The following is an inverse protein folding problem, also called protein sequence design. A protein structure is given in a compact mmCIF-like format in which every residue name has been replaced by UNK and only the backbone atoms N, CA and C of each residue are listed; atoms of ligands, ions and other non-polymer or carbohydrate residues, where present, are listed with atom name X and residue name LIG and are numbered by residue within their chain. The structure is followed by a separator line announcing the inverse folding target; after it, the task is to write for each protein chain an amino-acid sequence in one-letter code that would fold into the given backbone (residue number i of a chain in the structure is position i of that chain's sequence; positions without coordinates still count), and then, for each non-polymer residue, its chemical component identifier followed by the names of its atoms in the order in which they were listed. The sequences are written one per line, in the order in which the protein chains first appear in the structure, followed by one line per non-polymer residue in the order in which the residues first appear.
data_IF_891419607745
#
_entry.id   IF_891419607745
#
_cell.length_a   1.000
_cell.length_b   1.000
_cell.length_c   1.000
_cell.angle_alpha   90.00
_cell.angle_beta   90.00
_cell.angle_gamma   90.00
#
_symmetry.space_group_name_H-M   'P 1'
#
loop_
_entity.id
_entity.type
_entity.pdbx_description
1 polymer ?
#
# COMPACT_ATOMS: atom_id res chain seq x y z
N UNK A 1 -3.23 17.43 -25.88
CA UNK A 1 -2.23 16.90 -24.81
C UNK A 1 -1.78 15.60 -25.09
N UNK A 2 -1.04 15.56 -25.06
CA UNK A 2 -0.27 14.00 -25.25
C UNK A 2 -0.80 12.85 -23.59
N UNK A 3 -0.98 12.02 -23.95
CA UNK A 3 -1.96 10.94 -22.68
C UNK A 3 -0.91 10.52 -22.23
N UNK A 4 0.25 11.05 -22.87
CA UNK A 4 1.83 9.85 -22.12
C UNK A 4 2.45 11.34 -21.13
N UNK A 5 2.09 12.72 -21.30
CA UNK A 5 2.04 13.65 -20.86
C UNK A 5 2.23 13.79 -19.77
N UNK A 6 0.50 13.50 -19.61
CA UNK A 6 -0.46 13.43 -18.64
C UNK A 6 -0.14 12.68 -17.29
N UNK A 7 0.04 11.42 -18.20
CA UNK A 7 0.56 9.98 -16.71
C UNK A 7 1.95 10.26 -16.77
N UNK A 8 2.65 10.79 -17.23
CA UNK A 8 4.01 11.17 -16.42
C UNK A 8 3.61 12.53 -15.10
N UNK A 9 3.07 13.27 -15.85
CA UNK A 9 3.04 14.41 -14.98
C UNK A 9 2.09 13.99 -13.71
N UNK A 10 0.80 13.16 -13.55
CA UNK A 10 -0.04 12.70 -12.88
C UNK A 10 1.30 11.63 -11.46
N UNK A 11 1.96 10.55 -12.19
CA UNK A 11 2.75 9.66 -11.46
C UNK A 11 4.19 10.35 -10.62
N UNK A 12 4.71 12.09 -11.47
CA UNK A 12 5.28 12.68 -10.74
C UNK A 12 4.88 13.44 -9.31
N UNK A 13 3.38 14.13 -9.76
CA UNK A 13 3.00 14.78 -8.44
C UNK A 13 2.43 13.94 -7.35
N UNK A 14 1.99 12.61 -7.75
CA UNK A 14 1.76 11.55 -6.89
C UNK A 14 3.21 11.15 -6.17
N UNK A 15 4.11 11.07 -6.55
CA UNK A 15 5.62 11.01 -6.34
C UNK A 15 5.48 11.75 -4.83
N UNK A 16 5.48 12.90 -5.52
CA UNK A 16 6.18 14.54 -4.59
C UNK A 16 5.19 14.33 -3.43
N UNK A 17 3.72 13.94 -3.69
CA UNK A 17 3.11 13.77 -1.85
C UNK A 17 3.27 12.83 -1.22
N UNK A 18 3.87 11.69 -1.85
CA UNK A 18 4.71 10.65 -0.67
C UNK A 18 5.96 10.77 -0.17
N UNK A 19 6.48 12.15 -0.67
CA UNK A 19 8.22 12.86 -0.01
C UNK A 19 7.32 13.73 1.25
N UNK A 20 5.53 13.75 1.60
CA UNK A 20 5.42 14.56 2.72
C UNK A 20 6.03 14.05 3.95
N UNK A 21 6.00 12.96 3.91
CA UNK A 21 6.64 12.32 4.55
C UNK A 21 8.23 12.73 5.74
N UNK A 22 8.89 13.69 4.27
CA UNK A 22 9.98 14.18 4.92
C UNK A 22 10.14 15.69 6.49
N UNK A 23 8.60 15.96 6.42
CA UNK A 23 8.46 16.83 7.19
C UNK A 23 8.43 15.97 8.97
N UNK A 24 8.02 15.08 8.93
CA UNK A 24 8.90 13.61 10.21
C UNK A 24 10.14 14.26 10.43
N UNK A 25 10.84 14.86 9.95
CA UNK A 25 12.23 15.01 10.38
C UNK A 25 12.28 16.70 11.25
N UNK A 26 11.58 17.24 10.89
CA UNK A 26 10.92 18.50 11.57
C UNK A 26 10.49 18.43 13.13
N UNK A 27 9.86 16.94 13.55
CA UNK A 27 8.97 16.59 14.50
C UNK A 27 9.91 15.68 15.64
N UNK A 28 9.65 16.39 16.73
CA UNK A 28 10.08 15.84 17.78
C UNK A 28 9.76 14.29 18.43
N UNK A 29 10.46 13.35 18.65
CA UNK A 29 10.58 12.06 18.53
C UNK A 29 8.88 11.54 19.73
N UNK A 30 8.87 12.53 20.78
CA UNK A 30 7.74 11.91 21.49
C UNK A 30 6.00 12.67 20.98
N UNK A 31 6.56 13.20 20.34
CA UNK A 31 5.12 14.04 19.25
C UNK A 31 5.04 12.82 18.11
N UNK A 32 6.18 13.02 17.41
CA UNK A 32 5.60 11.68 16.03
C UNK A 32 5.46 10.22 16.71
N UNK A 33 6.00 9.93 17.67
CA UNK A 33 4.94 8.75 18.19
C UNK A 33 3.90 8.79 18.59
N UNK A 34 2.91 9.91 18.88
CA UNK A 34 1.57 9.92 18.92
C UNK A 34 0.89 10.19 18.11
N UNK A 35 1.35 10.81 16.76
CA UNK A 35 0.67 10.63 15.78
C UNK A 35 0.69 9.41 14.76
N UNK A 36 2.14 8.84 14.91
CA UNK A 36 2.27 7.50 14.03
C UNK A 36 0.88 6.54 14.79
N UNK A 37 0.58 6.29 15.52
CA UNK A 37 -0.55 5.29 16.29
C UNK A 37 -1.28 5.36 15.57
N UNK A 38 -2.50 6.76 15.61
CA UNK A 38 -3.60 7.06 14.79
C UNK A 38 -3.32 7.08 13.33
N UNK A 39 -2.15 7.26 12.72
CA UNK A 39 -1.87 7.27 11.19
C UNK A 39 -1.82 5.49 10.98
N UNK A 40 -1.19 4.67 11.68
CA UNK A 40 -1.10 3.46 11.07
C UNK A 40 -2.13 2.74 11.58
N UNK A 41 -3.11 3.01 12.58
CA UNK A 41 -4.49 2.74 12.56
C UNK A 41 -5.58 3.21 11.61
N UNK A 42 -5.21 4.28 10.94
CA UNK A 42 -6.42 4.78 9.83
C UNK A 42 -5.37 4.13 8.52
N UNK A 43 -4.18 3.41 8.18
CA UNK A 43 -4.07 3.22 7.31
C UNK A 43 -4.61 1.61 7.23
N UNK A 44 -4.12 0.72 8.59
CA UNK A 44 -4.43 -0.41 8.51
C UNK A 44 -6.29 -0.90 8.43
N UNK A 45 -6.62 0.33 8.73
CA UNK A 45 -8.37 0.02 8.86
C UNK A 45 -8.84 0.81 7.18
N UNK A 46 -8.34 1.46 6.46
CA UNK A 46 -8.99 2.12 5.43
C UNK A 46 -8.66 0.60 3.81
N UNK A 47 -7.46 0.50 4.51
CA UNK A 47 -6.74 -0.88 3.62
C UNK A 47 -7.40 -2.13 3.76
N UNK A 48 -8.19 -2.63 4.92
CA UNK A 48 -8.54 -3.36 5.33
C UNK A 48 -10.45 -3.72 5.29
N UNK A 49 -10.58 -2.45 5.16
CA UNK A 49 -11.83 -2.22 4.47
C UNK A 49 -12.15 -2.25 3.09
N UNK A 50 -10.88 -1.93 2.31
CA UNK A 50 -10.75 -1.71 0.48
C UNK A 50 -10.46 -3.06 0.29
N UNK A 51 -9.79 -3.89 0.92
CA UNK A 51 -9.52 -5.37 0.86
C UNK A 51 -10.52 -6.14 1.11
N UNK A 52 -11.34 -6.01 2.16
CA UNK A 52 -12.56 -6.82 2.32
C UNK A 52 -13.75 -6.74 1.61
N UNK A 53 -14.95 -5.22 1.83
CA UNK A 53 -15.88 -4.74 1.22
C UNK A 53 -15.65 -4.45 -0.46
N UNK A 54 -14.23 -4.26 -0.80
CA UNK A 54 -14.36 -3.44 -2.46
C UNK A 54 -13.70 -4.95 -2.83
N UNK A 55 -12.50 -5.40 -2.83
CA UNK A 55 -11.54 -6.24 -3.49
C UNK A 55 -12.21 -7.62 -3.19
N UNK A 56 -12.42 -8.03 -2.51
CA UNK A 56 -12.83 -9.36 -1.82
C UNK A 56 -14.56 -9.57 -2.47
N UNK A 57 -14.98 -8.44 -2.45
CA UNK A 57 -17.06 -8.81 -2.56
C UNK A 57 -16.49 -8.40 -4.21
N UNK A 58 -15.89 -8.00 -4.94
CA UNK A 58 -15.68 -7.74 -5.99
C UNK A 58 -15.34 -9.03 -6.93
N UNK A 59 -14.23 -10.00 -6.10
CA UNK A 59 -14.41 -11.46 -5.94
C UNK A 59 -15.34 -12.56 -6.30
N UNK A 60 -15.65 -11.77 -5.45
CA UNK A 60 -16.79 -13.00 -5.42
C UNK A 60 -18.31 -12.94 -6.47
N UNK A 61 -18.54 -12.03 -7.00
CA UNK A 61 -19.32 -11.63 -8.14
C UNK A 61 -18.96 -11.82 -9.55
N UNK A 62 -17.76 -11.50 -9.22
CA UNK A 62 -16.45 -11.81 -10.94
C UNK A 62 -16.18 -13.59 -11.20
N UNK A 63 -15.42 -14.17 -10.19
CA UNK A 63 -15.05 -15.44 -10.12
C UNK A 63 -15.92 -16.18 -8.90
N UNK A 64 -16.94 -16.51 -8.53
CA UNK A 64 -17.72 -17.05 -7.52
C UNK A 64 -17.27 -17.09 -6.23
N UNK A 65 -18.07 -17.62 -5.52
CA UNK A 65 -17.85 -17.82 -3.99
C UNK A 65 -16.30 -18.75 -3.91
N UNK A 66 -16.78 -19.95 -3.96
CA UNK A 66 -15.52 -20.94 -3.40
C UNK A 66 -14.18 -20.21 -4.29
N UNK A 67 -13.78 -19.86 -5.42
CA UNK A 67 -12.74 -19.74 -5.66
C UNK A 67 -11.92 -18.55 -5.38
N UNK A 68 -13.24 -17.67 -4.80
CA UNK A 68 -12.69 -16.15 -4.34
C UNK A 68 -12.16 -16.68 -2.86
N UNK A 69 -12.60 -17.66 -1.85
CA UNK A 69 -12.37 -18.11 -0.68
C UNK A 69 -10.92 -18.75 -0.93
N UNK A 70 -10.61 -19.51 -2.24
CA UNK A 70 -9.41 -20.27 -2.11
C UNK A 70 -8.29 -18.99 -2.28
N UNK A 71 -9.01 -18.26 -3.43
CA UNK A 71 -7.77 -16.86 -3.80
C UNK A 71 -7.84 -16.33 -2.04
N UNK A 72 -8.51 -16.01 -1.38
CA UNK A 72 -8.17 -15.11 0.00
C UNK A 72 -7.35 -16.32 1.11
N UNK A 73 -7.66 -17.70 1.00
CA UNK A 73 -7.14 -18.53 1.64
C UNK A 73 -5.47 -18.62 1.38
N UNK A 74 -5.40 -18.90 -0.14
CA UNK A 74 -3.79 -18.40 -0.73
C UNK A 74 -3.16 -17.21 -0.29
N UNK A 75 -4.35 -16.31 0.04
CA UNK A 75 -3.31 -14.70 0.19
C UNK A 75 -2.77 -15.01 1.53
N UNK A 76 -3.55 -15.58 2.63
CA UNK A 76 -2.74 -15.50 3.96
C UNK A 76 -2.15 -16.49 4.52
N UNK A 77 -2.07 -18.03 3.77
CA UNK A 77 -1.06 -18.68 3.41
C UNK A 77 0.49 -17.74 3.06
N UNK A 78 0.14 -17.45 2.24
CA UNK A 78 1.89 -16.78 1.16
C UNK A 78 2.23 -15.65 2.84
N UNK A 79 1.27 -14.58 3.16
CA UNK A 79 1.50 -14.01 3.88
C UNK A 79 2.31 -14.70 4.63
N UNK A 80 1.52 -15.50 5.65
CA UNK A 80 1.84 -15.99 6.61
C UNK A 80 3.91 -16.79 6.67
N UNK A 81 3.72 -17.69 5.56
CA UNK A 81 5.38 -17.87 4.87
C UNK A 81 6.28 -16.84 4.57
N UNK A 82 6.00 -15.83 4.29
CA UNK A 82 6.51 -14.47 3.72
C UNK A 82 7.26 -14.15 5.51
N UNK A 83 5.87 -13.64 6.51
CA UNK A 83 6.29 -13.93 7.63
C UNK A 83 7.25 -14.37 7.96
N UNK A 84 7.19 -16.16 8.20
CA UNK A 84 8.30 -16.90 8.48
C UNK A 84 9.36 -16.48 8.00
N UNK A 85 9.83 -16.65 6.59
CA UNK A 85 10.80 -16.47 5.75
C UNK A 85 11.72 -14.91 5.94
N UNK A 86 11.16 -14.14 6.52
CA UNK A 86 11.59 -12.92 7.18
C UNK A 86 11.77 -12.76 8.46
N UNK A 87 11.77 -13.74 8.91
CA UNK A 87 12.09 -13.76 10.88
C UNK A 87 11.20 -12.20 11.01
N UNK A 88 9.84 -11.88 11.02
CA UNK A 88 9.42 -11.27 11.88
C UNK A 88 8.93 -11.28 12.77
N UNK A 89 10.11 -10.59 13.82
CA UNK A 89 9.90 -10.73 15.24
C UNK A 89 9.39 -9.42 15.35
N UNK A 90 8.14 -8.70 15.77
CA UNK A 90 7.85 -7.70 16.39
C UNK A 90 8.45 -7.59 17.75
N UNK A 91 9.81 -6.74 17.83
CA UNK A 91 10.01 -6.03 19.06
C UNK A 91 9.63 -5.25 19.20
N UNK A 92 8.98 -4.82 20.59
CA UNK A 92 8.21 -3.43 21.06
C UNK A 92 9.41 -2.81 21.92
N UNK A 93 10.74 -3.16 21.65
CA UNK A 93 11.89 -2.61 22.09
C UNK A 93 12.77 -2.23 21.16
N UNK A 94 13.02 -0.38 21.41
CA UNK A 94 13.72 0.23 20.85
C UNK A 94 15.04 0.05 20.67
N UNK A 95 15.96 -1.20 21.16
CA UNK A 95 17.31 -1.96 20.90
C UNK A 95 16.67 -3.08 21.13
N UNK A 96 16.58 -3.41 19.47
CA UNK A 96 16.74 -5.16 18.98
C UNK A 96 17.67 -4.86 18.02
N UNK A 97 18.73 -5.95 18.14
CA UNK A 97 19.80 -5.61 16.97
C UNK A 97 20.19 -6.20 15.73
N UNK A 98 18.27 -6.86 15.56
CA UNK A 98 18.03 -7.24 14.04
C UNK A 98 16.70 -6.22 14.16
N UNK A 99 17.06 -5.84 13.05
CA UNK A 99 15.66 -4.92 12.27
C UNK A 99 15.36 -5.54 10.95
N UNK A 100 14.95 -6.74 10.48
CA UNK A 100 14.48 -6.99 9.34
C UNK A 100 13.17 -6.44 8.88
N UNK A 101 12.48 -5.61 9.86
CA UNK A 101 11.30 -4.45 9.36
C UNK A 101 11.45 -3.26 8.06
N UNK A 102 12.74 -2.85 7.93
CA UNK A 102 13.02 -2.11 6.97
C UNK A 102 13.10 -2.35 5.96
N UNK A 103 13.58 -3.57 5.63
CA UNK A 103 13.62 -4.57 4.05
C UNK A 103 12.04 -4.86 3.57
N UNK A 104 11.11 -5.28 4.35
CA UNK A 104 9.91 -5.58 4.15
C UNK A 104 9.00 -4.66 3.66
N UNK A 105 9.40 -3.58 4.53
CA UNK A 105 8.66 -2.07 4.60
C UNK A 105 8.92 -1.27 3.13
N UNK A 106 10.21 -1.58 2.75
CA UNK A 106 10.85 -0.77 1.57
C UNK A 106 10.17 -1.78 0.63
N UNK A 107 10.40 -3.34 0.08
CA UNK A 107 10.02 -4.31 -0.38
C UNK A 107 8.39 -4.19 -0.80
N UNK A 108 7.61 -3.85 0.04
CA UNK A 108 6.20 -3.85 0.14
C UNK A 108 6.01 -2.37 -0.74
N UNK A 109 6.33 -1.42 -0.20
CA UNK A 109 5.87 0.19 -0.39
C UNK A 109 6.46 -0.09 -2.15
N UNK A 110 7.35 -0.29 -2.22
CA UNK A 110 8.19 -0.35 -4.09
C UNK A 110 6.99 -1.04 -5.16
N UNK A 111 6.54 -2.47 -4.33
CA UNK A 111 5.32 -3.20 -5.41
C UNK A 111 4.48 -2.52 -5.20
N UNK A 112 3.79 -1.93 -3.92
CA UNK A 112 2.98 -1.09 -3.95
C UNK A 112 2.93 -0.03 -5.20
N UNK A 113 4.04 1.19 -4.96
CA UNK A 113 3.95 1.84 -5.79
C UNK A 113 4.51 1.68 -7.14
N UNK A 114 4.67 0.31 -7.53
CA UNK A 114 4.85 0.17 -8.99
C UNK A 114 3.03 0.02 -9.62
N UNK A 115 2.46 -0.89 -8.63
CA UNK A 115 1.11 -1.28 -9.32
C UNK A 115 0.18 -0.37 -8.90
N UNK A 116 0.42 0.68 -8.30
CA UNK A 116 -0.56 2.23 -8.64
C UNK A 116 0.32 2.41 -9.40
N UNK A 117 1.10 2.94 -10.02
CA UNK A 117 1.82 3.87 -10.88
C UNK A 117 1.18 3.07 -12.28
N UNK A 118 0.89 1.65 -12.21
CA UNK A 118 0.23 0.58 -13.70
C UNK A 118 -1.21 0.84 -13.76
N UNK A 119 -1.93 1.20 -12.37
CA UNK A 119 -3.33 1.48 -12.35
C UNK A 119 -3.65 2.82 -12.77
N UNK A 120 -2.45 4.09 -12.19
CA UNK A 120 -2.65 5.56 -12.87
C UNK A 120 -2.82 5.57 -14.14
N UNK A 121 -1.67 4.81 -15.33
CA UNK A 121 -1.08 5.13 -16.38
C UNK A 121 -2.27 3.85 -16.99
N UNK A 122 -2.99 3.18 -16.63
CA UNK A 122 -4.17 2.18 -17.63
C UNK A 122 -5.80 2.98 -17.39
N UNK A 123 -5.81 3.71 -16.52
CA UNK A 123 -6.65 4.32 -16.52
C UNK A 123 -6.96 6.06 -16.86
N UNK A 124 -5.69 6.36 -17.58
CA UNK A 124 -5.59 7.47 -18.39
C UNK A 124 -5.47 7.25 -19.70
N UNK A 125 -5.38 5.86 -20.23
CA UNK A 125 -5.35 5.41 -21.66
C UNK A 125 -6.64 4.63 -21.59
N UNK A 126 -7.79 4.51 -20.68
CA UNK A 126 -9.26 4.57 -20.42
C UNK A 126 -9.95 5.67 -21.12
N UNK A 127 -9.99 6.37 -20.47
CA UNK A 127 -10.17 7.65 -20.00
C UNK A 127 -9.80 9.24 -18.99
N UNK A 128 -9.32 9.65 -19.64
CA UNK A 128 -8.78 11.25 -19.05
C UNK A 128 -9.50 11.64 -17.62
N UNK A 129 -10.69 11.89 -17.50
CA UNK A 129 -11.46 11.71 -16.07
C UNK A 129 -11.16 10.94 -15.41
N UNK A 130 -11.02 9.48 -15.62
CA UNK A 130 -11.28 8.44 -14.72
C UNK A 130 -9.15 8.19 -14.68
N UNK A 131 -8.59 8.84 -15.17
CA UNK A 131 -7.11 9.23 -15.44
C UNK A 131 -7.05 10.13 -13.47
N UNK A 132 -7.67 11.53 -13.44
CA UNK A 132 -7.29 12.08 -12.77
C UNK A 132 -8.32 11.92 -11.71
N UNK A 133 -9.05 11.18 -11.75
CA UNK A 133 -9.83 10.59 -10.54
C UNK A 133 -9.19 9.18 -9.74
N UNK A 134 -8.57 8.45 -10.55
CA UNK A 134 -7.72 7.67 -9.79
C UNK A 134 -6.43 8.29 -9.36
N UNK A 135 -5.98 9.37 -9.73
CA UNK A 135 -4.30 10.06 -9.14
C UNK A 135 -4.83 11.08 -7.98
#
# INVERSE_FOLDING_TARGET
MDVLFLIILALVLNSMIGLIGIFSLFIRRKDLEKIIFPLVSFAAGTLFAGGMYHLFAESIEEIGVLLSINWFIFGFILFFVLERLLKWHHCHKLKCEIHPFSYLIFIGDAIHNIVDGLIIATTFLIDIKLGILTT
#
